data_IF_216657322081
#
_entry.id   IF_216657322081
#
_cell.length_a   1.000
_cell.length_b   1.000
_cell.length_c   1.000
_cell.angle_alpha   90.00
_cell.angle_beta   90.00
_cell.angle_gamma   90.00
#
_symmetry.space_group_name_H-M   'P 1'
#
loop_
_entity.id
_entity.type
_entity.pdbx_description
1 polymer ?
#
# COMPACT_ATOMS: atom_id res chain seq x y z
N UNK A 1 -47.60 -13.81 4.65
CA UNK A 1 -45.95 -13.40 4.05
C UNK A 1 -45.05 -12.92 5.46
N UNK A 2 -44.18 -13.89 5.33
CA UNK A 2 -42.60 -13.25 6.55
C UNK A 2 -42.10 -12.54 5.20
N UNK A 3 -41.75 -11.49 5.28
CA UNK A 3 -40.23 -10.83 5.11
C UNK A 3 -38.84 -11.06 5.67
N UNK A 4 -38.49 -11.88 4.66
CA UNK A 4 -37.00 -12.62 5.10
C UNK A 4 -35.83 -11.00 5.51
N UNK A 5 -36.07 -10.79 6.51
CA UNK A 5 -34.59 -9.71 7.12
C UNK A 5 -33.52 -10.13 6.63
N UNK A 6 -32.93 -10.09 5.63
CA UNK A 6 -31.42 -9.95 4.67
C UNK A 6 -31.03 -8.82 5.76
N UNK A 7 -29.92 -9.20 6.27
CA UNK A 7 -28.58 -8.15 7.02
C UNK A 7 -28.15 -8.35 6.07
N UNK A 8 -27.83 -7.02 5.17
CA UNK A 8 -26.60 -6.34 4.57
C UNK A 8 -25.24 -6.15 5.40
N UNK A 9 -24.88 -7.36 5.69
CA UNK A 9 -23.42 -7.18 6.01
C UNK A 9 -22.60 -6.29 4.72
N UNK A 10 -22.83 -5.32 4.48
CA UNK A 10 -21.89 -4.11 3.67
C UNK A 10 -20.52 -4.14 4.92
N UNK A 11 -19.50 -5.61 4.76
CA UNK A 11 -18.36 -5.44 5.29
C UNK A 11 -18.06 -4.36 4.80
N UNK A 12 -17.97 -3.13 5.89
CA UNK A 12 -17.40 -2.17 5.52
C UNK A 12 -15.75 -2.56 4.95
N UNK A 13 -15.14 -1.83 3.80
CA UNK A 13 -14.37 -2.56 3.03
C UNK A 13 -13.05 -1.82 4.41
N UNK A 14 -12.53 -2.69 4.83
CA UNK A 14 -11.44 -2.57 5.74
C UNK A 14 -10.42 -1.41 4.80
N UNK A 15 -9.78 -0.34 5.39
CA UNK A 15 -9.30 0.94 4.60
C UNK A 15 -7.67 0.42 5.04
N UNK A 16 -7.22 -0.20 3.73
CA UNK A 16 -5.69 -0.36 4.24
C UNK A 16 -5.09 0.44 4.91
N UNK A 17 -3.83 -0.06 5.35
CA UNK A 17 -3.16 1.23 6.76
C UNK A 17 -1.57 1.37 5.36
N UNK A 18 -1.34 2.59 5.69
CA UNK A 18 0.36 2.79 5.20
C UNK A 18 0.65 3.14 6.33
N UNK A 19 2.26 2.44 6.47
CA UNK A 19 3.05 2.31 7.25
C UNK A 19 4.17 2.68 7.37
N UNK A 20 4.99 3.64 8.06
CA UNK A 20 6.07 4.09 7.81
C UNK A 20 7.25 2.59 8.78
N UNK A 21 8.22 2.25 8.08
CA UNK A 21 9.24 1.19 8.77
C UNK A 21 10.47 2.06 8.78
N UNK A 22 10.80 2.07 10.22
CA UNK A 22 11.98 2.67 10.30
C UNK A 22 13.10 2.25 9.81
N UNK A 23 14.77 3.01 9.25
CA UNK A 23 15.39 1.52 8.97
C UNK A 23 16.24 1.27 10.74
N UNK A 24 16.66 -0.66 9.75
CA UNK A 24 16.94 -1.28 10.76
C UNK A 24 18.37 -1.89 9.66
N UNK A 25 19.34 -2.06 10.49
CA UNK A 25 21.01 -2.88 9.60
C UNK A 25 21.26 -1.99 8.62
N UNK A 26 20.79 -3.07 7.40
CA UNK A 26 21.12 -2.85 5.94
C UNK A 26 19.98 -1.93 5.13
N UNK A 27 19.03 -1.87 6.02
CA UNK A 27 17.77 -1.25 5.36
C UNK A 27 17.77 0.37 5.57
N UNK A 28 17.16 0.98 4.71
CA UNK A 28 16.33 2.22 4.63
C UNK A 28 15.00 1.91 5.17
N UNK A 29 14.57 3.42 4.95
CA UNK A 29 12.80 3.71 5.10
C UNK A 29 12.28 2.51 4.33
N UNK A 30 11.10 2.41 4.86
CA UNK A 30 10.07 1.27 4.27
C UNK A 30 8.73 2.14 4.07
N UNK A 31 7.73 1.95 3.21
CA UNK A 31 6.50 2.05 3.47
C UNK A 31 6.09 0.93 2.78
N UNK A 32 5.29 -0.16 4.50
CA UNK A 32 4.68 -1.12 4.18
C UNK A 32 3.21 -0.75 4.23
N UNK A 33 2.49 -2.37 3.75
CA UNK A 33 0.56 -2.23 4.34
C UNK A 33 0.63 -3.85 4.52
N UNK A 34 -0.49 -3.56 4.46
CA UNK A 34 -1.07 -4.97 4.36
C UNK A 34 -2.56 -5.12 3.79
N UNK A 35 -2.41 -6.14 2.62
CA UNK A 35 -3.75 -6.30 1.40
C UNK A 35 -4.25 -7.53 1.45
N UNK A 36 -5.35 -7.44 1.33
CA UNK A 36 -6.18 -8.53 1.23
C UNK A 36 -6.67 -9.22 0.04
N UNK A 37 -6.82 -8.76 -0.77
CA UNK A 37 -6.93 -9.12 -2.34
C UNK A 37 -5.91 -8.70 -3.02
N UNK A 38 -5.88 -9.00 -4.16
CA UNK A 38 -5.00 -9.32 -5.23
C UNK A 38 -4.91 -7.76 -5.84
N UNK A 39 -6.51 -7.31 -6.27
CA UNK A 39 -6.34 -6.24 -6.87
C UNK A 39 -6.32 -5.22 -5.41
N UNK A 40 -6.25 -5.46 -4.39
CA UNK A 40 -6.08 -4.00 -3.38
C UNK A 40 -4.44 -3.84 -3.34
N UNK A 41 -3.74 -5.46 -3.41
CA UNK A 41 -2.42 -4.98 -3.36
C UNK A 41 -1.26 -4.63 -4.31
N UNK A 42 -1.81 -5.09 -5.84
CA UNK A 42 -1.75 -4.26 -6.96
C UNK A 42 -1.89 -2.82 -7.20
N UNK A 43 -3.24 -2.05 -6.61
CA UNK A 43 -3.28 -1.40 -7.06
C UNK A 43 -2.21 -0.19 -5.13
N UNK A 44 -1.85 -0.31 -4.49
CA UNK A 44 -1.47 -0.30 -3.46
C UNK A 44 -0.12 -0.05 -4.05
N UNK A 45 0.46 -1.20 -4.25
CA UNK A 45 1.94 -1.70 -4.80
C UNK A 45 2.39 -0.01 -5.82
N UNK A 46 1.28 -0.37 -7.09
CA UNK A 46 1.03 1.02 -8.18
C UNK A 46 1.02 2.21 -7.63
N UNK A 47 0.48 2.57 -6.81
CA UNK A 47 0.38 4.21 -5.97
C UNK A 47 1.32 4.09 -5.04
N UNK A 48 2.24 3.13 -4.38
CA UNK A 48 3.65 3.45 -4.06
C UNK A 48 4.48 3.99 -4.55
N UNK A 49 4.60 2.62 -5.81
CA UNK A 49 5.96 3.06 -6.97
C UNK A 49 5.88 4.84 -7.29
N UNK A 50 4.23 4.09 -8.16
CA UNK A 50 4.05 5.69 -8.78
C UNK A 50 4.62 7.29 -7.67
N UNK A 51 4.13 7.52 -6.52
CA UNK A 51 4.20 8.64 -5.75
C UNK A 51 5.88 8.57 -5.27
N UNK A 52 6.21 7.64 -4.59
CA UNK A 52 7.58 7.43 -4.85
C UNK A 52 8.51 7.88 -5.38
N UNK A 53 8.49 7.32 -6.97
CA UNK A 53 9.46 7.80 -8.01
C UNK A 53 9.04 9.10 -8.27
N UNK A 54 7.73 9.57 -8.27
CA UNK A 54 7.69 11.05 -8.95
C UNK A 54 8.03 12.12 -7.67
N UNK A 55 8.46 11.66 -6.52
CA UNK A 55 8.74 12.56 -5.49
C UNK A 55 10.60 12.04 -5.79
N UNK A 56 11.48 11.22 -6.59
CA UNK A 56 12.26 11.03 -6.54
C UNK A 56 13.46 10.32 -6.40
N UNK A 57 12.39 9.29 -5.19
CA UNK A 57 13.01 8.60 -3.74
C UNK A 57 13.57 7.10 -4.21
N UNK A 58 13.58 6.73 -5.54
CA UNK A 58 13.97 5.36 -6.15
C UNK A 58 13.64 4.16 -5.20
N UNK A 59 12.45 3.49 -5.30
CA UNK A 59 11.74 2.71 -4.44
C UNK A 59 11.97 1.28 -4.72
N UNK A 60 12.09 0.48 -4.07
CA UNK A 60 12.24 -0.77 -4.77
C UNK A 60 11.66 -1.70 -3.58
N UNK A 61 10.99 -2.68 -4.53
CA UNK A 61 9.62 -3.82 -3.45
C UNK A 61 10.55 -4.65 -2.97
N UNK A 62 10.61 -4.37 -1.70
CA UNK A 62 11.68 -5.06 -0.91
C UNK A 62 10.45 -6.61 -0.32
N UNK A 63 9.23 -6.59 0.03
CA UNK A 63 8.85 -7.57 0.35
C UNK A 63 7.16 -7.72 -0.29
N UNK A 64 7.15 -8.72 -0.88
CA UNK A 64 6.18 -9.49 -1.74
C UNK A 64 6.69 -9.13 -3.20
N UNK A 65 7.35 -9.02 -3.82
CA UNK A 65 7.91 -8.90 -4.69
C UNK A 65 8.55 -9.96 -5.90
N UNK A 66 7.90 -11.35 -4.96
CA UNK A 66 8.32 -12.33 -5.64
C UNK A 66 7.48 -12.10 -7.24
N UNK A 67 7.66 -13.03 -8.37
CA UNK A 67 6.92 -13.27 -9.07
C UNK A 67 5.25 -13.70 -9.84
N UNK A 68 5.77 -14.56 -8.64
CA UNK A 68 4.11 -15.18 -8.09
C UNK A 68 3.32 -14.50 -7.45
N UNK A 69 3.67 -14.20 -6.01
CA UNK A 69 3.11 -13.24 -5.02
C UNK A 69 3.55 -11.55 -5.46
N UNK A 70 3.58 -11.09 -6.53
CA UNK A 70 4.08 -9.30 -6.48
C UNK A 70 2.96 -8.39 -6.30
N UNK A 71 1.50 -9.18 -6.16
CA UNK A 71 0.46 -8.62 -5.79
C UNK A 71 -0.70 -9.72 -5.09
N UNK A 72 0.01 -10.69 -4.47
CA UNK A 72 -0.64 -11.68 -3.73
C UNK A 72 -1.13 -10.69 -2.36
N UNK A 73 -2.32 -11.14 -1.54
CA UNK A 73 -2.55 -10.69 -0.23
C UNK A 73 -1.74 -10.71 0.58
N UNK A 74 -1.55 -9.98 1.75
CA UNK A 74 -0.43 -9.71 2.71
C UNK A 74 0.00 -8.87 3.12
N UNK A 75 1.28 -8.96 3.68
CA UNK A 75 2.19 -7.57 3.95
C UNK A 75 3.47 -7.63 2.86
N UNK A 76 3.28 -6.20 2.43
CA UNK A 76 4.06 -5.79 1.27
C UNK A 76 4.54 -4.36 2.42
N UNK A 77 5.79 -4.46 1.22
CA UNK A 77 7.13 -3.41 1.86
C UNK A 77 8.05 -2.70 0.70
N UNK A 78 7.98 -1.46 0.57
CA UNK A 78 9.01 -0.49 -0.23
C UNK A 78 9.73 0.01 0.24
N UNK A 79 11.52 -0.53 -0.09
CA UNK A 79 12.65 0.38 0.22
C UNK A 79 12.59 1.27 0.05
N UNK A 80 13.60 2.34 0.14
CA UNK A 80 13.38 3.76 -0.38
C UNK A 80 15.06 3.75 -0.31
N UNK A 81 15.48 4.01 -1.69
CA UNK A 81 16.61 3.84 -1.63
C UNK A 81 17.82 5.17 -1.72
N UNK A 82 16.99 6.13 -2.11
CA UNK A 82 17.87 7.64 -1.96
C UNK A 82 17.45 8.00 -0.34
N UNK A 83 18.01 9.00 0.17
CA UNK A 83 18.07 9.31 0.92
C UNK A 83 16.39 10.50 1.52
N UNK A 84 15.73 9.79 2.30
CA UNK A 84 14.48 10.15 3.14
C UNK A 84 14.60 10.56 4.35
N UNK A 85 13.73 11.63 4.88
CA UNK A 85 12.87 11.68 6.00
C UNK A 85 12.00 11.26 6.72
N UNK A 86 11.64 10.79 7.61
CA UNK A 86 10.49 9.87 8.02
C UNK A 86 9.14 11.42 7.80
N UNK A 87 9.54 12.13 7.56
CA UNK A 87 8.92 13.45 7.85
C UNK A 87 8.62 13.84 6.20
N UNK A 88 9.41 13.66 5.58
CA UNK A 88 8.83 13.67 3.84
C UNK A 88 7.87 12.28 3.33
N UNK A 89 8.48 11.08 4.32
CA UNK A 89 7.69 9.88 4.05
C UNK A 89 6.27 10.01 4.52
N UNK A 90 5.85 10.88 5.44
CA UNK A 90 4.69 11.27 6.41
C UNK A 90 3.69 12.18 5.28
N UNK A 91 4.21 12.70 4.43
CA UNK A 91 3.21 13.82 4.09
C UNK A 91 3.21 13.03 2.43
N UNK A 92 3.81 11.69 1.98
CA UNK A 92 3.17 11.21 0.76
C UNK A 92 2.61 10.35 1.04
N UNK A 93 2.20 9.36 2.24
CA UNK A 93 1.45 8.77 2.77
C UNK A 93 -0.21 9.26 2.31
N UNK A 94 -0.46 10.32 2.33
CA UNK A 94 -2.03 10.73 1.72
C UNK A 94 -2.03 10.64 0.06
N UNK A 95 -1.15 11.03 -0.13
CA UNK A 95 -0.92 10.74 -1.66
C UNK A 95 -1.29 9.77 -2.49
N UNK A 96 -0.07 8.66 -1.91
CA UNK A 96 -0.56 7.06 -2.11
C UNK A 96 -1.73 6.64 -2.07
N UNK A 97 -2.41 6.97 -0.89
CA UNK A 97 -3.79 6.94 -0.32
C UNK A 97 -5.03 7.73 -1.68
N UNK A 98 -4.44 8.45 -1.83
CA UNK A 98 -5.57 9.24 -2.67
C UNK A 98 -5.21 8.78 -4.56
N UNK A 99 -3.93 8.42 -4.40
CA UNK A 99 -3.89 7.65 -6.31
C UNK A 99 -4.45 6.17 -5.94
N UNK A 100 -4.03 5.23 -5.01
CA UNK A 100 -4.96 4.10 -4.89
C UNK A 100 -6.18 4.04 -4.83
N UNK A 101 -6.66 5.34 -4.21
CA UNK A 101 -8.49 5.17 -4.30
C UNK A 101 -8.75 5.28 -5.50
N UNK A 102 -8.28 6.72 -6.77
CA UNK A 102 -8.76 6.70 -7.84
C UNK A 102 -8.52 5.18 -8.95
N UNK A 103 -7.49 4.63 -8.34
CA UNK A 103 -7.67 3.46 -9.06
C UNK A 103 -8.86 3.06 -9.32
N UNK A 104 -9.07 2.13 -7.68
CA UNK A 104 -10.39 1.41 -7.46
C UNK A 104 -11.31 2.21 -7.70
N UNK A 105 -11.79 2.94 -8.04
CA UNK A 105 -12.82 3.89 -8.49
C UNK A 105 -13.36 3.76 -10.13
N UNK A 106 -12.13 3.61 -10.93
CA UNK A 106 -12.32 3.59 -11.85
C UNK A 106 -12.68 2.59 -13.34
#
# INVERSE_FOLDING_TARGET
MSEKFKPENKEVAQKVELRIVEPRGDKNFMIGFEGKSQEECRTYNWAIESVLKKAGLNPFHQVGASPSEQHGPGYHAWEIWKKATKEDLKMLLPEIEQEARSMLSG
#
